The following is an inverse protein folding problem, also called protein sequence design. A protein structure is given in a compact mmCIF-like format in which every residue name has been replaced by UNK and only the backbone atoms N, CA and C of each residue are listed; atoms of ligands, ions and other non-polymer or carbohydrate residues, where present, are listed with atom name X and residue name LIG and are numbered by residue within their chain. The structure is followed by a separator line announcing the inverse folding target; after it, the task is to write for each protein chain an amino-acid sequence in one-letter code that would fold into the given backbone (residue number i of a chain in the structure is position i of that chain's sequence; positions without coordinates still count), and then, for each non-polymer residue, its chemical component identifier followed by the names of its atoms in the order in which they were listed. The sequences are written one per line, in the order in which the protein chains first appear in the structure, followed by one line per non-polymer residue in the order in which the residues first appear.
data_IF_776842819463
#
_entry.id   IF_776842819463
#
_cell.length_a   1.000
_cell.length_b   1.000
_cell.length_c   1.000
_cell.angle_alpha   90.00
_cell.angle_beta   90.00
_cell.angle_gamma   90.00
#
_symmetry.space_group_name_H-M   'P 1'
#
loop_
_entity.id
_entity.type
_entity.pdbx_description
1 polymer ?
#
# COMPACT_ATOMS: atom_id res chain seq x y z
N UNK A 1 -5.99 10.11 15.29
CA UNK A 1 -6.70 8.36 15.03
C UNK A 1 -5.00 7.99 14.63
N UNK A 2 -4.55 6.81 15.25
CA UNK A 2 -3.97 6.17 14.21
C UNK A 2 -4.33 4.60 13.54
N UNK A 3 -3.40 4.92 12.75
CA UNK A 3 -3.56 3.91 11.68
C UNK A 3 -3.82 2.91 11.83
N UNK A 4 -4.04 1.61 13.01
CA UNK A 4 -4.50 0.52 13.04
C UNK A 4 -5.97 0.49 12.71
N UNK A 5 -6.78 1.78 12.87
CA UNK A 5 -7.89 1.86 12.89
C UNK A 5 -8.74 1.93 11.24
N UNK A 6 -7.90 2.56 10.43
CA UNK A 6 -8.13 2.56 9.30
C UNK A 6 -7.83 1.35 7.90
N UNK A 7 -6.52 1.06 8.77
CA UNK A 7 -5.80 0.27 7.55
C UNK A 7 -6.47 -1.46 7.39
N UNK A 8 -6.07 -1.63 6.09
CA UNK A 8 -6.08 -3.07 5.43
C UNK A 8 -5.50 -4.25 6.16
N UNK A 9 -5.83 -4.48 7.05
CA UNK A 9 -5.03 -5.77 7.47
C UNK A 9 -5.18 -6.92 6.54
N UNK A 10 -3.77 -7.78 7.00
CA UNK A 10 -3.43 -9.04 6.01
C UNK A 10 -3.86 -8.81 4.46
N UNK A 11 -2.79 -7.92 4.15
CA UNK A 11 -3.06 -7.22 2.43
C UNK A 11 -2.42 -8.38 1.85
N UNK A 12 -2.86 -8.53 0.26
CA UNK A 12 -2.64 -9.64 -0.27
C UNK A 12 -1.35 -9.35 -1.02
N UNK A 13 -0.30 -10.34 -1.04
CA UNK A 13 1.05 -10.30 -0.77
C UNK A 13 1.72 -10.89 -2.07
N UNK A 14 2.68 -10.69 -2.94
CA UNK A 14 3.44 -11.49 -3.68
C UNK A 14 4.54 -11.58 -3.21
N UNK A 15 5.29 -13.21 -3.79
CA UNK A 15 6.59 -13.52 -3.99
C UNK A 15 7.46 -12.70 -4.88
N UNK A 16 8.72 -12.41 -4.25
CA UNK A 16 9.54 -11.90 -5.13
C UNK A 16 10.21 -12.46 -7.12
N UNK A 17 9.70 -13.54 -6.71
CA UNK A 17 9.93 -14.51 -7.85
C UNK A 17 8.82 -14.86 -8.53
N UNK A 18 7.98 -14.78 -8.19
CA UNK A 18 6.80 -14.82 -9.20
C UNK A 18 6.92 -13.54 -10.32
N UNK A 19 5.88 -14.23 -11.44
CA UNK A 19 5.81 -13.59 -12.73
C UNK A 19 5.32 -11.94 -12.52
N UNK A 20 5.74 -10.98 -13.36
CA UNK A 20 4.86 -9.77 -13.27
C UNK A 20 3.13 -9.99 -13.77
N UNK A 21 3.12 -10.85 -14.87
CA UNK A 21 2.01 -11.78 -15.48
C UNK A 21 1.23 -11.97 -13.90
N UNK A 22 1.73 -12.44 -13.07
CA UNK A 22 0.67 -12.94 -12.22
C UNK A 22 0.25 -11.92 -10.99
N UNK A 23 1.31 -11.05 -10.88
CA UNK A 23 1.25 -9.56 -10.09
C UNK A 23 0.01 -8.64 -11.07
N UNK A 24 0.43 -8.82 -12.46
CA UNK A 24 -1.37 -8.09 -12.91
C UNK A 24 -2.65 -8.56 -12.64
N UNK A 25 -2.62 -10.31 -12.60
CA UNK A 25 -3.50 -10.89 -12.20
C UNK A 25 -4.02 -10.41 -10.68
N UNK A 26 -3.32 -10.20 -9.89
CA UNK A 26 -3.54 -9.95 -8.57
C UNK A 26 -4.25 -8.86 -8.55
N UNK A 27 -3.81 -7.50 -9.02
CA UNK A 27 -4.41 -6.13 -9.34
C UNK A 27 -5.45 -5.92 -9.56
N UNK A 28 -5.73 -7.14 -10.81
CA UNK A 28 -7.09 -6.96 -11.82
C UNK A 28 -7.91 -7.52 -10.67
N UNK A 29 -7.46 -8.93 -10.44
CA UNK A 29 -8.75 -9.01 -9.62
C UNK A 29 -9.02 -8.45 -8.08
N UNK A 30 -8.57 -7.70 -7.22
CA UNK A 30 -8.40 -7.31 -6.36
C UNK A 30 -8.88 -5.62 -6.54
N UNK A 31 -8.93 -5.32 -7.49
CA UNK A 31 -8.96 -4.06 -7.87
C UNK A 31 -8.30 -3.20 -7.07
N UNK A 32 -6.60 -3.46 -7.02
CA UNK A 32 -6.12 -2.56 -6.55
C UNK A 32 -4.71 -2.58 -7.05
N UNK A 33 -4.10 -1.34 -6.98
CA UNK A 33 -2.96 -0.14 -7.65
C UNK A 33 -1.52 -1.18 -7.34
N UNK A 34 -0.98 -1.60 -6.22
CA UNK A 34 -0.25 -1.86 -5.22
C UNK A 34 -0.12 -3.50 -4.58
N UNK A 35 1.08 -3.68 -4.46
CA UNK A 35 0.78 -5.33 -4.22
C UNK A 35 2.38 -5.22 -3.62
N UNK A 36 2.41 -5.39 -1.84
CA UNK A 36 3.24 -5.38 -0.90
C UNK A 36 4.02 -6.85 -1.68
N UNK A 37 5.21 -6.99 -1.57
CA UNK A 37 6.45 -7.93 -1.99
C UNK A 37 6.94 -8.50 -0.66
N UNK A 38 6.73 -10.18 -0.67
CA UNK A 38 7.22 -10.86 0.64
C UNK A 38 7.82 -11.87 0.37
N UNK A 39 9.11 -12.29 1.14
CA UNK A 39 9.91 -13.20 1.21
C UNK A 39 9.94 -13.69 2.31
N UNK A 40 9.74 -14.90 2.84
CA UNK A 40 10.09 -15.68 3.96
C UNK A 40 9.40 -14.62 5.47
N UNK A 41 8.20 -13.67 5.06
CA UNK A 41 7.53 -13.53 6.05
C UNK A 41 7.88 -11.72 6.08
N UNK A 42 9.17 -11.37 5.35
CA UNK A 42 9.55 -10.24 5.48
C UNK A 42 9.16 -8.96 4.18
N UNK A 43 8.75 -8.36 4.38
CA UNK A 43 8.69 -7.02 2.71
C UNK A 43 10.28 -6.69 2.64
N UNK A 44 10.29 -7.34 1.40
CA UNK A 44 11.37 -6.87 0.55
C UNK A 44 11.14 -5.78 -0.41
N UNK A 45 10.17 -5.74 -0.88
CA UNK A 45 9.81 -4.63 -1.80
C UNK A 45 7.92 -4.20 -2.13
N UNK A 46 7.88 -3.50 -2.75
CA UNK A 46 6.57 -3.53 -3.38
C UNK A 46 6.48 -2.94 -4.36
N UNK A 47 5.48 -3.60 -5.33
CA UNK A 47 5.57 -3.37 -6.17
C UNK A 47 4.01 -2.55 -7.16
N UNK A 48 4.20 -2.05 -8.12
CA UNK A 48 2.75 -0.97 -8.19
C UNK A 48 2.03 -1.25 -9.80
N UNK A 49 1.27 -0.20 -9.85
CA UNK A 49 0.60 -0.56 -11.74
C UNK A 49 1.94 -0.02 -12.56
N UNK A 50 2.22 1.28 -11.83
CA UNK A 50 2.89 1.98 -12.75
C UNK A 50 4.16 1.12 -12.94
N UNK A 51 4.74 0.36 -12.18
CA UNK A 51 6.11 -0.48 -12.43
C UNK A 51 5.81 -1.49 -14.05
N UNK A 52 4.50 -2.26 -13.67
CA UNK A 52 4.43 -2.81 -14.74
C UNK A 52 4.37 -1.98 -16.20
N UNK A 53 4.19 -0.91 -16.15
CA UNK A 53 4.42 -0.36 -17.97
C UNK A 53 5.21 -0.23 -18.73
N UNK A 54 6.50 -0.61 -17.64
CA UNK A 54 7.29 -0.73 -18.27
C UNK A 54 8.15 -1.82 -18.54
N UNK A 55 7.56 -2.62 -18.78
CA UNK A 55 7.38 -4.11 -18.68
C UNK A 55 6.20 -4.88 -19.98
N UNK A 56 5.70 -4.09 -20.41
CA UNK A 56 4.31 -4.39 -21.29
C UNK A 56 5.04 -5.12 -22.69
N UNK A 57 4.67 -6.05 -22.29
CA UNK A 57 4.72 -7.30 -23.38
C UNK A 57 6.13 -8.42 -23.09
N UNK A 58 6.20 -8.28 -21.59
CA UNK A 58 7.60 -9.09 -21.27
C UNK A 58 6.97 -9.43 -19.66
N UNK A 59 5.62 -8.70 -19.25
CA UNK A 59 5.27 -9.38 -17.73
C UNK A 59 5.51 -11.22 -17.80
N UNK A 60 5.26 -12.04 -18.82
CA UNK A 60 5.26 -13.35 -18.14
C UNK A 60 6.63 -14.04 -18.18
N UNK A 61 7.75 -12.82 -18.49
CA UNK A 61 8.84 -13.27 -18.88
C UNK A 61 10.09 -12.68 -17.60
N UNK A 62 9.49 -11.44 -16.81
CA UNK A 62 9.56 -10.86 -16.08
C UNK A 62 9.48 -11.46 -14.67
N UNK A 63 10.35 -11.25 -13.54
CA UNK A 63 10.35 -11.80 -12.13
C UNK A 63 9.80 -10.11 -11.58
N UNK A 64 9.18 -10.29 -10.26
CA UNK A 64 8.86 -9.16 -9.46
C UNK A 64 9.67 -8.19 -8.96
N UNK A 65 11.09 -9.29 -8.48
CA UNK A 65 11.92 -8.67 -8.06
C UNK A 65 13.09 -7.98 -9.16
N UNK A 66 12.80 -8.18 -10.32
CA UNK A 66 13.03 -6.81 -11.42
C UNK A 66 12.65 -5.99 -11.09
N UNK A 67 11.37 -5.33 -10.84
CA UNK A 67 11.25 -4.39 -11.20
C UNK A 67 10.30 -3.57 -10.15
N UNK A 68 10.15 -4.35 -8.83
CA UNK A 68 9.51 -3.81 -7.54
C UNK A 68 10.29 -2.21 -7.26
N UNK A 69 10.04 -2.13 -6.35
CA UNK A 69 11.02 -0.90 -5.54
C UNK A 69 11.09 -1.31 -3.71
N UNK A 70 12.68 -1.09 -4.09
CA UNK A 70 13.40 -1.62 -2.89
C UNK A 70 13.40 -0.75 -1.72
N UNK A 71 13.19 0.53 -1.84
CA UNK A 71 13.92 1.97 -0.79
C UNK A 71 12.19 1.92 -0.71
N UNK A 72 12.21 1.49 0.79
CA UNK A 72 10.28 1.29 1.40
C UNK A 72 10.44 2.20 2.07
N UNK A 73 9.38 3.16 2.05
CA UNK A 73 8.89 3.67 3.32
C UNK A 73 7.84 3.60 3.91
N UNK A 74 7.74 2.78 5.33
CA UNK A 74 6.97 2.15 6.04
C UNK A 74 6.41 2.84 7.10
N UNK A 75 5.20 2.45 7.97
CA UNK A 75 4.57 2.63 9.43
C UNK A 75 4.42 1.86 9.94
N UNK A 76 4.01 1.97 11.44
CA UNK A 76 3.53 1.11 12.17
C UNK A 76 2.27 1.45 12.73
N UNK A 77 1.12 0.35 12.89
CA UNK A 77 -0.23 0.40 13.20
C UNK A 77 -0.21 1.74 14.89
N UNK A 78 0.60 2.02 15.45
CA UNK A 78 0.54 3.14 16.11
C UNK A 78 0.99 4.57 15.09
N UNK A 79 2.10 4.80 14.41
CA UNK A 79 2.12 6.29 13.49
C UNK A 79 0.24 6.67 13.44
N UNK A 80 0.21 8.12 13.62
CA UNK A 80 -1.24 8.44 13.05
C UNK A 80 -1.70 8.73 11.90
N UNK A 81 -2.53 8.75 11.79
CA UNK A 81 -3.41 9.50 9.99
C UNK A 81 -2.30 10.13 9.09
N UNK A 82 -1.70 11.28 10.61
CA UNK A 82 -1.19 12.84 10.12
C UNK A 82 0.48 12.23 9.54
N UNK A 83 0.73 11.36 10.34
CA UNK A 83 2.48 10.74 9.87
C UNK A 83 1.73 10.13 8.80
N UNK A 84 1.04 9.15 7.82
CA UNK A 84 1.13 8.70 7.12
C UNK A 84 0.80 9.72 5.89
N UNK A 85 -0.02 10.67 5.91
CA UNK A 85 -0.75 11.76 5.07
C UNK A 85 0.91 12.52 4.88
N UNK A 86 1.60 13.56 5.43
CA UNK A 86 3.07 13.84 5.46
C UNK A 86 3.87 12.90 4.84
N UNK A 87 4.23 11.69 5.17
CA UNK A 87 5.08 10.67 4.70
C UNK A 87 4.25 10.39 2.95
N UNK A 88 3.41 10.10 2.57
CA UNK A 88 2.46 10.26 1.16
C UNK A 88 3.36 11.34 0.68
N UNK A 89 2.94 12.60 1.01
CA UNK A 89 2.87 14.08 0.47
C UNK A 89 4.50 13.85 0.37
N UNK A 90 5.59 13.89 0.88
CA UNK A 90 6.70 13.91 1.35
C UNK A 90 7.59 13.27 -0.23
N UNK A 91 7.18 11.97 -0.06
CA UNK A 91 7.42 11.27 -0.86
C UNK A 91 6.75 10.65 -2.16
N UNK A 92 5.76 11.18 -2.67
CA UNK A 92 4.54 11.72 -3.76
C UNK A 92 4.51 10.17 -3.94
N UNK A 93 3.96 9.30 -2.64
CA UNK A 93 3.43 8.33 -2.98
C UNK A 93 2.01 7.57 -2.50
N UNK A 94 0.86 6.65 -3.01
CA UNK A 94 -0.05 6.58 -2.62
C UNK A 94 -0.68 5.62 -1.81
N UNK A 95 0.75 4.92 -0.98
CA UNK A 95 0.23 3.99 -0.39
C UNK A 95 1.55 3.48 0.80
N UNK A 96 0.96 3.03 1.97
CA UNK A 96 2.51 2.68 2.65
C UNK A 96 2.22 1.40 3.59
N UNK A 97 3.25 0.39 3.53
CA UNK A 97 3.21 -0.89 3.66
C UNK A 97 3.92 -0.22 5.58
N UNK A 98 2.77 -1.41 6.28
CA UNK A 98 2.58 -1.47 7.46
C UNK A 98 3.03 -2.48 8.55
N UNK A 99 4.50 -2.18 9.20
CA UNK A 99 5.42 -3.06 10.07
C UNK A 99 5.31 -2.93 11.98
N UNK A 100 4.96 -4.21 11.34
CA UNK A 100 5.04 -4.53 13.46
C UNK A 100 5.97 -5.39 13.53
N UNK A 101 7.50 -5.55 14.45
CA UNK A 101 8.14 -6.10 14.69
C UNK A 101 8.95 -7.03 13.71
N UNK A 102 9.00 -6.06 12.13
CA UNK A 102 9.55 -6.69 11.48
C UNK A 102 8.81 -7.66 10.41
N UNK A 103 7.28 -7.47 10.69
CA UNK A 103 6.65 -8.27 9.90
C UNK A 103 5.72 -7.46 9.34
N UNK A 104 5.11 -7.28 7.55
CA UNK A 104 4.01 -6.94 7.11
C UNK A 104 2.86 -6.60 7.65
N UNK A 105 2.10 -6.09 8.41
CA UNK A 105 0.31 -6.25 9.31
C UNK A 105 -0.19 -5.53 8.65
N UNK A 106 -0.11 -4.57 7.45
CA UNK A 106 -1.29 -4.12 6.80
C UNK A 106 -0.63 -3.16 5.36
N UNK A 107 -1.42 -2.26 5.37
CA UNK A 107 -1.64 -1.33 4.18
C UNK A 107 -2.39 -0.56 4.66
N UNK A 108 -1.71 1.17 4.24
CA UNK A 108 -2.42 2.23 4.06
C UNK A 108 -2.34 3.12 2.81
N UNK A 109 -3.45 3.57 2.64
CA UNK A 109 -3.65 3.95 1.05
C UNK A 109 -3.90 5.40 1.15
N UNK A 110 -3.63 6.49 0.03
CA UNK A 110 -4.62 8.20 -0.10
C UNK A 110 -6.01 7.31 0.02
N UNK A 111 -6.50 6.25 -0.38
CA UNK A 111 -8.14 6.24 -0.32
C UNK A 111 -8.73 6.12 0.92
N UNK A 112 -7.77 5.30 2.27
CA UNK A 112 -7.77 5.43 3.41
C UNK A 112 -8.39 6.22 4.14
N UNK A 113 -7.31 7.27 3.36
CA UNK A 113 -7.31 8.71 4.31
C UNK A 113 -8.14 9.53 4.11
N UNK A 114 -8.77 9.22 2.52
CA UNK A 114 -9.59 10.32 1.78
C UNK A 114 -11.10 10.12 2.93
N UNK A 115 -11.02 8.81 3.33
CA UNK A 115 -12.51 7.89 3.69
C UNK A 115 -11.91 8.49 5.32
N UNK A 116 -11.53 8.88 5.82
CA UNK A 116 -11.36 9.12 6.99
C UNK A 116 -11.90 10.47 7.00
N UNK A 117 -10.95 11.24 6.37
CA UNK A 117 -11.03 12.69 6.09
C UNK A 117 -12.57 12.99 6.04
N UNK A 118 -13.23 11.99 5.36
CA UNK A 118 -14.96 12.24 5.10
C UNK A 118 -15.60 11.87 6.13
N UNK A 119 -15.24 11.18 7.01
CA UNK A 119 -15.80 10.70 8.44
C UNK A 119 -15.65 12.04 9.20
N UNK A 120 -14.22 12.50 9.35
CA UNK A 120 -14.55 13.82 10.36
C UNK A 120 -15.16 15.12 10.12
N UNK A 121 -15.02 15.11 8.69
CA UNK A 121 -15.79 16.38 7.71
C UNK A 121 -17.29 16.17 8.40
N UNK A 122 -17.64 14.75 7.88
CA UNK A 122 -19.32 14.75 8.28
C UNK A 122 -19.66 14.92 9.47
N UNK A 123 -18.98 14.62 10.89
CA UNK A 123 -19.02 14.56 11.82
C UNK A 123 -18.70 16.29 12.69
N UNK A 124 -17.89 17.10 11.67
CA UNK A 124 -17.89 18.60 12.39
C UNK A 124 -19.25 19.06 11.61
N UNK A 125 -19.26 18.69 10.36
CA UNK A 125 -20.76 19.63 9.94
C UNK A 125 -21.89 19.32 10.30
N UNK A 126 -22.16 17.72 11.43
CA UNK A 126 -23.13 17.61 12.27
C UNK A 126 -23.35 18.31 13.17
N UNK A 127 -22.09 18.51 13.97
CA UNK A 127 -21.51 19.62 15.21
C UNK A 127 -22.35 20.85 14.59
N UNK A 128 -21.90 21.62 13.58
CA UNK A 128 -22.02 22.68 13.37
C UNK A 128 -23.42 23.16 12.54
N UNK A 129 -24.21 22.29 12.47
CA UNK A 129 -25.50 22.32 11.89
C UNK A 129 -26.57 21.18 12.63
N UNK A 130 -27.28 22.21 14.06
CA UNK A 130 -27.92 21.85 14.66
C UNK A 130 -29.11 21.38 14.38
#
# INVERSE_FOLDING_TARGET
MQIVNLMTSDPVTIHPHETLSKAKSIMDAGNFRRVPVVDDGRLVGILTERDLREYIGYLESTRVNAAMRTALVTVTPYNTVEDAARLMLQHKIGGLPIVADGTLVGIVTTSDLLRAFLVVVAGTSQIMNP
#
